data_IF_422930022896
#
_entry.id   IF_422930022896
#
_cell.length_a   1.000
_cell.length_b   1.000
_cell.length_c   1.000
_cell.angle_alpha   90.00
_cell.angle_beta   90.00
_cell.angle_gamma   90.00
#
_symmetry.space_group_name_H-M   'P 1'
#
loop_
_entity.id
_entity.type
_entity.pdbx_description
1 polymer ?
#
# COMPACT_ATOMS: atom_id res chain seq x y z
N UNK A 1 -3.42 -7.62 -13.02
CA UNK A 1 -2.17 -7.24 -13.31
C UNK A 1 -2.15 -6.46 -14.17
N UNK A 2 -2.50 -6.03 -15.13
CA UNK A 2 -2.29 -5.38 -16.58
C UNK A 2 -2.57 -3.60 -15.70
N UNK A 3 -3.60 -3.47 -15.05
CA UNK A 3 -4.19 -2.01 -14.56
C UNK A 3 -2.20 -1.62 -13.22
N UNK A 4 -2.24 -2.20 -12.88
CA UNK A 4 -1.36 -1.94 -12.09
C UNK A 4 -0.14 -1.22 -12.43
N UNK A 5 0.35 -1.94 -13.63
CA UNK A 5 1.19 -1.43 -15.09
C UNK A 5 0.89 -0.50 -15.17
N UNK A 6 -0.58 0.17 -15.78
CA UNK A 6 -1.26 1.12 -16.38
C UNK A 6 -0.87 2.51 -15.38
N UNK A 7 -1.21 1.97 -14.37
CA UNK A 7 -0.94 3.31 -13.32
C UNK A 7 0.30 3.58 -13.03
N UNK A 8 1.70 3.04 -13.74
CA UNK A 8 3.10 3.39 -13.38
C UNK A 8 4.21 2.41 -12.59
N UNK A 9 3.38 1.01 -12.17
CA UNK A 9 4.16 0.17 -11.83
C UNK A 9 5.10 -0.57 -13.04
N UNK A 10 6.44 -0.41 -12.47
CA UNK A 10 7.08 -1.10 -13.39
C UNK A 10 7.55 -2.73 -13.02
N UNK A 11 7.45 -3.08 -12.30
CA UNK A 11 7.20 -4.20 -11.92
C UNK A 11 6.09 -4.56 -10.66
N UNK A 12 5.39 -6.13 -11.36
CA UNK A 12 4.22 -6.08 -10.78
C UNK A 12 4.59 -7.84 -10.10
N UNK A 13 4.56 -8.23 -9.08
CA UNK A 13 4.57 -10.01 -8.38
C UNK A 13 3.13 -10.08 -7.95
N UNK A 14 2.68 -11.49 -8.19
CA UNK A 14 1.58 -12.02 -7.46
C UNK A 14 1.56 -11.80 -5.90
N UNK A 15 0.48 -12.04 -5.18
CA UNK A 15 0.04 -11.82 -3.56
C UNK A 15 0.71 -12.91 -3.38
N UNK A 16 1.10 -13.73 -3.55
CA UNK A 16 1.64 -15.53 -3.32
C UNK A 16 2.65 -15.46 -3.71
N UNK A 17 3.31 -14.69 -4.29
CA UNK A 17 4.65 -15.03 -4.92
C UNK A 17 5.74 -14.51 -3.55
N UNK A 18 6.81 -15.17 -3.40
CA UNK A 18 7.76 -15.18 -2.77
C UNK A 18 8.90 -13.47 -3.18
N UNK A 19 8.61 -12.82 -2.01
CA UNK A 19 9.09 -11.20 -2.75
C UNK A 19 10.36 -11.38 -2.72
N UNK A 20 11.21 -12.42 -2.37
CA UNK A 20 13.00 -12.68 -2.02
C UNK A 20 13.09 -12.70 -3.39
N UNK A 21 12.50 -13.95 -3.86
CA UNK A 21 13.01 -14.64 -5.44
C UNK A 21 12.47 -13.74 -6.62
N UNK A 22 11.17 -13.07 -6.33
CA UNK A 22 11.12 -12.07 -7.06
C UNK A 22 11.80 -10.88 -7.22
N UNK A 23 12.10 -10.50 -6.47
CA UNK A 23 13.06 -8.91 -6.15
C UNK A 23 14.56 -9.07 -6.10
N UNK A 24 14.79 -10.27 -5.44
CA UNK A 24 16.33 -10.34 -4.73
C UNK A 24 16.50 -9.59 -3.29
N UNK A 25 17.46 -10.30 -2.95
CA UNK A 25 18.05 -9.39 -1.86
C UNK A 25 18.56 -8.08 -1.33
N UNK A 26 18.28 -7.65 -0.89
CA UNK A 26 19.25 -5.80 -0.87
C UNK A 26 18.62 -5.05 -1.92
N UNK A 27 17.63 -5.16 -2.72
CA UNK A 27 17.35 -4.45 -3.93
C UNK A 27 16.55 -3.63 -4.25
N UNK A 28 15.73 -3.56 -2.73
CA UNK A 28 14.66 -1.74 -2.95
C UNK A 28 15.62 -1.35 -1.75
N UNK A 29 14.96 0.06 -2.05
CA UNK A 29 15.45 1.30 -0.90
C UNK A 29 14.13 1.67 0.39
N UNK A 30 12.88 1.61 -0.40
CA UNK A 30 11.65 1.70 0.52
C UNK A 30 10.49 0.99 0.51
N UNK A 31 10.29 0.03 1.43
CA UNK A 31 8.73 -0.64 1.38
C UNK A 31 7.86 -0.13 2.02
N UNK A 32 6.66 -0.12 1.62
CA UNK A 32 5.51 1.00 2.27
C UNK A 32 4.32 -0.34 2.02
N UNK A 33 4.33 -0.65 3.42
CA UNK A 33 3.29 -1.97 3.93
C UNK A 33 2.00 -1.21 4.84
N UNK A 34 0.58 -1.98 3.93
CA UNK A 34 -0.26 -1.93 4.48
C UNK A 34 -1.00 -3.02 4.59
N UNK A 35 -0.24 -4.12 4.73
CA UNK A 35 -0.61 -5.58 5.20
C UNK A 35 -0.47 -6.30 6.38
N UNK A 36 0.85 -6.30 5.94
CA UNK A 36 1.50 -6.23 7.36
C UNK A 36 1.73 -8.21 7.68
N UNK A 37 2.16 -9.23 8.37
CA UNK A 37 1.38 -10.47 8.24
C UNK A 37 2.76 -11.14 7.96
N UNK A 38 2.88 -11.99 7.33
CA UNK A 38 3.75 -13.12 6.67
C UNK A 38 5.39 -12.77 5.94
N UNK A 39 4.38 -12.08 5.17
CA UNK A 39 5.29 -11.19 4.38
C UNK A 39 6.51 -10.38 4.82
N UNK A 40 6.45 -10.21 6.26
CA UNK A 40 7.36 -9.17 6.79
C UNK A 40 8.95 -9.23 6.50
N UNK A 41 9.24 -11.01 7.18
CA UNK A 41 10.16 -10.77 7.34
C UNK A 41 11.21 -10.73 5.70
N UNK A 42 10.26 -11.78 4.42
CA UNK A 42 10.62 -11.27 2.88
C UNK A 42 11.02 -9.49 2.88
N UNK A 43 10.17 -8.62 3.15
CA UNK A 43 10.38 -7.48 3.36
C UNK A 43 11.75 -6.84 3.60
N UNK A 44 11.64 -7.09 4.88
CA UNK A 44 12.77 -6.94 5.28
C UNK A 44 14.54 -7.39 4.81
N UNK A 45 14.37 -8.53 3.91
CA UNK A 45 15.43 -9.19 3.07
C UNK A 45 16.00 -8.28 1.85
N UNK A 46 14.60 -7.79 1.37
CA UNK A 46 14.56 -7.30 -0.23
C UNK A 46 15.47 -5.61 0.05
N UNK A 47 15.17 -4.96 1.40
CA UNK A 47 15.46 -3.79 2.04
C UNK A 47 17.46 -3.71 1.37
N UNK A 48 17.47 -2.62 1.33
CA UNK A 48 19.19 -2.39 1.08
C UNK A 48 19.56 -1.35 2.40
N UNK A 49 20.74 -2.03 2.84
CA UNK A 49 21.33 -1.28 3.60
C UNK A 49 21.11 0.62 3.72
N UNK A 50 20.55 0.65 4.71
CA UNK A 50 20.01 2.02 5.48
C UNK A 50 18.55 2.08 4.76
N UNK A 51 18.39 0.95 3.97
CA UNK A 51 16.24 0.71 3.78
C UNK A 51 15.38 1.23 4.84
N UNK A 52 14.18 1.32 4.18
CA UNK A 52 14.00 2.14 4.95
C UNK A 52 11.85 0.83 4.91
N UNK A 53 11.41 0.38 5.93
CA UNK A 53 10.09 0.19 6.05
C UNK A 53 8.95 0.65 6.60
N UNK A 54 7.94 1.17 5.76
CA UNK A 54 6.96 1.67 6.81
C UNK A 54 6.13 1.18 6.95
N UNK A 55 5.26 0.92 7.63
CA UNK A 55 4.06 0.67 8.02
C UNK A 55 2.76 1.25 8.17
N UNK A 56 1.82 1.05 7.15
CA UNK A 56 0.27 2.24 7.75
C UNK A 56 -0.46 1.20 7.98
N UNK A 57 -0.40 0.06 7.56
CA UNK A 57 -1.61 -0.75 7.98
C UNK A 57 -1.16 -2.44 8.48
N UNK A 58 -2.39 -3.50 9.03
CA UNK A 58 -1.69 -4.94 9.22
C UNK A 58 -3.13 -5.78 9.04
N UNK A 59 -3.86 -5.86 8.45
CA UNK A 59 -4.98 -6.51 7.54
C UNK A 59 -4.55 -7.84 7.65
N UNK A 60 -3.26 -8.51 6.93
CA UNK A 60 -2.54 -9.86 7.05
C UNK A 60 -2.00 -10.01 8.34
N UNK A 61 -2.03 -9.50 9.03
CA UNK A 61 -1.73 -10.08 10.60
C UNK A 61 -0.81 -8.61 11.47
N UNK A 62 -1.62 -8.76 12.53
CA UNK A 62 -0.85 -7.66 13.86
C UNK A 62 0.55 -7.96 14.29
N UNK A 63 1.07 -8.93 14.20
CA UNK A 63 2.22 -10.31 15.10
C UNK A 63 2.99 -10.59 13.89
N UNK A 64 4.44 -9.65 14.32
CA UNK A 64 5.43 -10.24 13.25
C UNK A 64 6.63 -10.59 13.91
N UNK A 65 7.25 -11.57 13.09
CA UNK A 65 8.73 -11.72 13.98
C UNK A 65 9.62 -11.11 13.65
N UNK A 66 10.43 -10.70 14.04
CA UNK A 66 11.54 -9.73 13.77
C UNK A 66 13.07 -9.97 14.03
N UNK A 67 13.74 -10.81 12.84
CA UNK A 67 15.03 -10.77 13.48
C UNK A 67 16.05 -9.72 13.12
N UNK A 68 16.59 -9.30 14.72
CA UNK A 68 17.25 -8.36 15.16
C UNK A 68 18.45 -8.13 14.28
N UNK A 69 19.10 -9.06 13.61
CA UNK A 69 20.36 -9.22 13.18
C UNK A 69 19.89 -8.56 11.50
N UNK A 70 19.03 -8.91 10.64
CA UNK A 70 18.44 -8.33 9.66
C UNK A 70 17.95 -7.00 9.38
N UNK A 71 17.45 -6.33 10.78
CA UNK A 71 16.89 -4.76 11.28
C UNK A 71 18.80 -4.55 11.28
N UNK A 72 19.47 -4.36 12.25
CA UNK A 72 20.65 -3.81 13.02
C UNK A 72 21.88 -3.88 11.94
N UNK A 73 22.18 -4.93 11.15
CA UNK A 73 23.54 -5.62 10.17
C UNK A 73 23.05 -4.37 8.82
N UNK A 74 21.88 -4.18 8.74
CA UNK A 74 21.63 -3.21 7.34
C UNK A 74 21.52 -2.01 7.58
N UNK A 75 21.39 -1.49 9.01
CA UNK A 75 21.06 0.01 9.40
C UNK A 75 19.70 0.21 9.27
N UNK A 76 18.38 -0.39 9.49
CA UNK A 76 17.50 -0.28 8.77
C UNK A 76 16.74 0.88 9.33
N UNK A 77 15.45 1.40 8.88
CA UNK A 77 14.58 2.03 9.80
C UNK A 77 13.25 1.72 9.75
N UNK A 78 12.72 1.21 10.28
CA UNK A 78 11.28 1.19 10.75
C UNK A 78 10.26 2.34 11.19
N UNK A 79 9.33 2.38 10.38
CA UNK A 79 8.69 3.77 10.54
C UNK A 79 7.12 3.61 10.25
N UNK A 80 6.36 3.87 11.72
CA UNK A 80 4.86 3.69 11.91
C UNK A 80 4.09 4.60 11.32
N UNK A 81 2.99 4.63 10.44
CA UNK A 81 2.13 5.72 9.96
C UNK A 81 0.78 5.60 9.79
N UNK A 82 0.05 6.37 10.60
CA UNK A 82 -1.25 6.19 10.60
C UNK A 82 -1.83 7.40 10.97
N UNK A 83 -1.13 8.51 11.17
CA UNK A 83 -1.72 9.85 10.93
C UNK A 83 -0.74 10.74 10.37
N UNK A 84 -1.84 12.29 9.73
CA UNK A 84 -0.85 13.00 8.83
C UNK A 84 -0.35 14.58 9.53
N UNK A 85 0.29 15.00 9.48
CA UNK A 85 0.68 16.09 10.11
C UNK A 85 -0.83 17.01 8.87
N UNK A 86 -1.07 18.71 9.27
CA UNK A 86 -2.00 19.12 8.73
C UNK A 86 -1.61 19.54 7.42
N UNK A 87 -0.70 19.72 7.14
CA UNK A 87 -0.58 20.18 5.46
C UNK A 87 -0.51 18.91 4.30
N UNK A 88 -0.23 17.64 4.73
CA UNK A 88 0.13 16.57 4.30
C UNK A 88 -1.68 16.43 2.92
N UNK A 89 -2.73 16.90 3.48
CA UNK A 89 -3.83 16.63 2.64
C UNK A 89 -4.23 17.94 1.76
N UNK A 90 -3.64 18.98 1.98
CA UNK A 90 -3.73 20.04 1.02
C UNK A 90 -2.70 19.89 0.03
N UNK A 91 -1.58 19.48 0.55
CA UNK A 91 -0.42 19.40 -0.77
C UNK A 91 -0.89 17.88 -1.72
N UNK A 92 -1.48 17.05 -0.55
CA UNK A 92 -2.10 15.65 -2.08
C UNK A 92 -3.05 16.59 -2.40
N UNK A 93 -4.15 16.97 -2.43
CA UNK A 93 -5.25 18.04 -2.97
C UNK A 93 -4.60 18.89 -4.10
N UNK A 94 -3.39 19.70 -4.37
CA UNK A 94 -2.51 19.98 -5.12
C UNK A 94 -1.43 19.17 -6.12
N UNK A 95 -1.28 18.04 -5.59
CA UNK A 95 -0.86 17.09 -6.29
C UNK A 95 -1.91 16.38 -7.47
N UNK A 96 -2.64 16.40 -7.23
CA UNK A 96 -4.45 15.42 -7.78
C UNK A 96 -4.99 16.76 -9.08
N UNK A 97 -4.60 18.08 -8.41
CA UNK A 97 -5.16 19.37 -9.29
C UNK A 97 -3.83 19.45 -10.30
N UNK A 98 -2.80 19.07 -10.01
CA UNK A 98 -1.45 19.30 -11.25
C UNK A 98 -1.68 18.19 -12.01
N UNK A 99 -2.56 17.00 -11.60
CA UNK A 99 -2.66 15.83 -12.42
C UNK A 99 -0.96 15.16 -12.31
N UNK A 100 -0.70 15.32 -11.00
CA UNK A 100 0.91 14.52 -10.95
C UNK A 100 0.49 13.18 -10.07
N UNK A 101 -1.12 13.19 -9.20
CA UNK A 101 -1.82 12.19 -8.86
C UNK A 101 -2.89 11.62 -9.24
N UNK A 102 -3.12 10.37 -9.55
CA UNK A 102 -4.67 10.02 -10.54
C UNK A 102 -5.75 9.44 -9.42
N UNK A 103 -6.43 10.04 -9.05
CA UNK A 103 -7.09 8.62 -7.79
C UNK A 103 -7.87 7.61 -8.88
N UNK A 104 -8.13 6.49 -8.57
CA UNK A 104 -9.05 5.79 -9.28
C UNK A 104 -10.23 5.80 -8.65
N UNK A 105 -11.17 6.04 -9.26
CA UNK A 105 -12.39 5.79 -9.05
C UNK A 105 -13.04 4.40 -9.71
N UNK A 106 -13.49 3.30 -9.17
CA UNK A 106 -13.37 1.92 -9.78
C UNK A 106 -15.34 2.34 -10.05
N UNK A 107 -16.19 2.99 -9.19
CA UNK A 107 -17.90 2.92 -9.27
C UNK A 107 -17.85 4.14 -8.13
N UNK A 108 -19.37 4.46 -8.49
CA UNK A 108 -20.23 5.64 -8.08
C UNK A 108 -21.29 5.46 -7.91
N UNK A 109 -21.88 5.94 -6.55
CA UNK A 109 -23.02 4.96 -6.06
C UNK A 109 -23.83 6.34 -5.29
N UNK A 110 -25.36 6.71 -5.52
CA UNK A 110 -25.91 7.64 -4.69
C UNK A 110 -25.55 7.21 -3.46
N UNK A 111 -25.64 8.06 -2.14
CA UNK A 111 -25.41 7.98 -0.75
C UNK A 111 -26.20 7.10 -0.13
N UNK A 112 -27.25 7.22 -0.31
CA UNK A 112 -28.95 5.90 -0.02
C UNK A 112 -28.66 4.96 -0.49
N UNK A 113 -27.82 4.37 -1.21
CA UNK A 113 -27.10 3.25 -1.92
C UNK A 113 -26.39 2.18 -0.58
N UNK A 114 -25.59 3.31 0.16
CA UNK A 114 -24.33 2.36 0.97
C UNK A 114 -24.58 1.20 1.31
N UNK A 115 -25.84 0.85 1.22
CA UNK A 115 -25.68 -0.63 1.74
C UNK A 115 -25.32 -1.78 0.45
N UNK A 116 -25.59 -1.66 -0.59
CA UNK A 116 -25.75 -2.21 -2.29
C UNK A 116 -23.65 -1.78 -2.48
N UNK A 117 -23.58 -0.72 -2.28
CA UNK A 117 -22.08 -0.12 -2.06
C UNK A 117 -20.99 -1.19 -1.28
N UNK A 118 -21.47 -1.38 -0.19
CA UNK A 118 -20.70 -2.12 0.99
C UNK A 118 -20.53 -3.41 0.49
N UNK A 119 -21.90 -4.05 -0.02
CA UNK A 119 -21.82 -5.42 -0.46
C UNK A 119 -20.92 -5.96 -1.48
N UNK A 120 -20.93 -4.13 -2.64
CA UNK A 120 -20.17 -4.93 -3.71
C UNK A 120 -18.72 -4.52 -3.74
N UNK A 121 -18.17 -3.59 -2.42
CA UNK A 121 -17.16 -3.84 -1.91
C UNK A 121 -16.48 -4.78 -1.31
N UNK A 122 -17.39 -5.24 -0.65
CA UNK A 122 -16.53 -6.59 0.00
C UNK A 122 -16.20 -7.90 -0.61
N UNK A 123 -16.91 -7.71 -2.11
CA UNK A 123 -16.53 -8.65 -2.97
C UNK A 123 -15.44 -8.77 -3.50
N UNK A 124 -14.30 -7.48 -3.14
CA UNK A 124 -13.33 -7.77 -3.89
C UNK A 124 -12.43 -7.68 -5.38
N UNK A 125 -13.66 -7.13 -6.11
CA UNK A 125 -13.36 -7.60 -7.42
C UNK A 125 -13.10 -6.57 -8.47
N UNK A 126 -12.76 -5.13 -7.96
CA UNK A 126 -12.77 -3.54 -8.23
C UNK A 126 -11.10 -3.38 -7.70
N UNK A 127 -11.03 -2.08 -8.76
CA UNK A 127 -9.43 -1.70 -8.24
C UNK A 127 -9.70 -0.39 -8.36
N UNK A 128 -9.46 0.27 -7.17
CA UNK A 128 -9.58 1.75 -7.08
C UNK A 128 -11.00 1.86 -5.51
N UNK A 129 -11.34 2.95 -5.90
CA UNK A 129 -12.38 3.28 -4.62
C UNK A 129 -13.92 3.00 -5.26
N UNK A 130 -14.72 3.03 -4.34
CA UNK A 130 -15.92 2.94 -4.58
C UNK A 130 -16.31 4.83 -3.88
N UNK A 131 -16.95 5.73 -4.89
CA UNK A 131 -17.47 7.00 -4.22
C UNK A 131 -18.80 7.15 -3.90
N UNK A 132 -19.37 7.09 -2.53
CA UNK A 132 -21.12 7.79 -2.18
C UNK A 132 -20.97 9.21 -2.70
N UNK A 133 -21.75 9.23 -3.82
CA UNK A 133 -22.35 10.90 -4.04
C UNK A 133 -23.92 11.35 -3.10
N UNK A 134 -23.62 11.98 -2.64
CA UNK A 134 -24.83 13.03 -1.36
C UNK A 134 -25.69 13.80 -2.50
N UNK A 135 -26.80 13.36 -1.92
CA UNK A 135 -28.02 14.21 -2.69
C UNK A 135 -27.63 16.17 -2.38
N UNK A 136 -28.46 16.49 -4.09
CA UNK A 136 -27.95 18.04 -3.96
C UNK A 136 -28.54 18.63 -3.18
#
# INVERSE_FOLDING_TARGET
MDLVREIGADHVIGRDDDVVLALGEESIDVVIDNVGGPSFGGMLKVLRRGGRYVSSGAIGGPLVTLDLRSFYLKDLRLIGCTAWDEPVFANLVGYIERGEIRPLVARTFPLERIADAQREFLEKRHVGNFVLIPPA
#
